data_IF_645180406072
#
_entry.id   IF_645180406072
#
_cell.length_a   1.000
_cell.length_b   1.000
_cell.length_c   1.000
_cell.angle_alpha   90.00
_cell.angle_beta   90.00
_cell.angle_gamma   90.00
#
_symmetry.space_group_name_H-M   'P 1'
#
loop_
_entity.id
_entity.type
_entity.pdbx_description
1 polymer ?
#
# COMPACT_ATOMS: atom_id res chain seq x y z
N UNK A 1 -5.52 -3.98 18.30
CA UNK A 1 -6.44 -2.82 17.73
C UNK A 1 -6.78 -2.62 16.76
N UNK A 2 -8.04 -1.36 17.16
CA UNK A 2 -9.33 -1.67 15.85
C UNK A 2 -9.12 -0.56 15.02
N UNK A 3 -9.11 -0.82 14.08
CA UNK A 3 -8.72 -0.41 12.25
C UNK A 3 -9.32 1.13 12.95
N UNK A 4 -8.81 2.31 12.31
CA UNK A 4 -9.55 3.62 12.29
C UNK A 4 -10.96 3.40 10.91
N UNK A 5 -11.90 4.68 10.73
CA UNK A 5 -12.90 4.63 10.12
C UNK A 5 -11.94 5.15 8.76
N UNK A 6 -11.98 3.71 7.80
CA UNK A 6 -11.66 3.73 6.40
C UNK A 6 -12.51 4.56 5.34
N UNK A 7 -13.80 5.17 5.93
CA UNK A 7 -14.07 6.52 4.84
C UNK A 7 -13.64 7.61 5.12
N UNK A 8 -12.94 8.16 5.63
CA UNK A 8 -12.25 9.22 6.41
C UNK A 8 -11.08 9.39 5.29
N UNK A 9 -11.67 9.79 4.16
CA UNK A 9 -10.22 9.88 3.72
C UNK A 9 -9.10 11.03 4.02
N UNK A 10 -9.85 12.13 4.46
CA UNK A 10 -8.60 13.03 5.66
C UNK A 10 -7.34 12.54 6.21
N UNK A 11 -7.71 11.12 6.85
CA UNK A 11 -7.04 10.60 7.75
C UNK A 11 -6.47 9.38 7.14
N UNK A 12 -6.93 8.95 5.68
CA UNK A 12 -5.84 8.45 5.00
C UNK A 12 -4.62 8.35 4.87
N UNK A 13 -3.37 7.45 4.67
CA UNK A 13 -2.00 7.87 4.61
C UNK A 13 -1.69 6.66 4.86
N UNK A 14 -0.07 6.50 4.93
CA UNK A 14 0.61 5.63 5.50
C UNK A 14 0.71 5.53 6.91
N UNK A 15 0.72 4.20 7.58
CA UNK A 15 0.27 4.09 9.21
C UNK A 15 1.05 2.91 9.53
N UNK A 16 1.74 2.75 10.52
CA UNK A 16 2.58 1.67 11.32
C UNK A 16 0.82 0.88 11.79
N UNK A 17 1.20 -0.64 11.71
CA UNK A 17 0.10 -1.16 12.09
C UNK A 17 0.25 -2.57 12.77
N UNK A 18 0.43 -2.40 14.38
CA UNK A 18 0.51 -3.75 15.19
C UNK A 18 -0.74 -4.59 15.81
N UNK A 19 -1.83 -4.37 14.75
CA UNK A 19 -2.83 -5.18 15.01
C UNK A 19 -2.94 -6.39 13.86
N UNK A 20 -4.23 -7.60 13.75
CA UNK A 20 -4.27 -8.77 12.57
C UNK A 20 -4.44 -8.15 10.97
N UNK A 21 -3.29 -7.98 10.14
CA UNK A 21 -4.12 -7.72 8.96
C UNK A 21 -5.46 -7.70 8.28
N UNK A 22 -6.07 -9.04 8.84
CA UNK A 22 -7.21 -9.36 8.56
C UNK A 22 -8.43 -8.52 9.68
N UNK A 23 -7.80 -7.91 10.25
CA UNK A 23 -9.12 -7.10 11.20
C UNK A 23 -9.07 -5.27 9.75
N UNK A 24 -8.11 -5.50 9.19
CA UNK A 24 -8.42 -4.42 8.27
C UNK A 24 -9.37 -4.38 6.81
N UNK A 25 -9.53 -5.90 6.89
CA UNK A 25 -10.47 -6.14 5.24
C UNK A 25 -11.98 -5.73 5.54
N UNK A 26 -12.28 -6.16 7.15
CA UNK A 26 -14.11 -5.67 7.07
C UNK A 26 -13.84 -4.54 6.98
N UNK A 27 -13.33 -3.38 7.34
CA UNK A 27 -12.87 -2.18 7.34
C UNK A 27 -13.28 -1.78 6.61
N UNK A 28 -11.85 -2.14 5.58
CA UNK A 28 -12.33 -1.78 3.98
C UNK A 28 -13.42 -2.05 2.96
N UNK A 29 -14.09 -3.33 3.43
CA UNK A 29 -14.98 -3.52 2.99
C UNK A 29 -16.78 -3.12 2.87
N UNK A 30 -16.34 -2.51 4.46
CA UNK A 30 -17.51 -1.50 5.13
C UNK A 30 -17.67 0.03 4.43
N UNK A 31 -16.21 0.21 4.21
CA UNK A 31 -15.87 1.76 3.05
C UNK A 31 -16.38 1.49 1.82
N UNK A 32 -16.10 0.39 1.45
CA UNK A 32 -16.70 -0.34 -0.04
C UNK A 32 -15.25 0.10 -0.61
N UNK A 33 -13.66 0.19 -0.31
CA UNK A 33 -12.41 0.08 -0.44
C UNK A 33 -11.91 -1.09 -1.10
N UNK A 34 -11.22 -0.98 -2.25
CA UNK A 34 -10.27 -1.85 -2.82
C UNK A 34 -9.68 -2.69 -1.74
N UNK A 35 -8.98 -3.52 -1.61
CA UNK A 35 -7.92 -4.44 -0.47
C UNK A 35 -7.14 -5.18 -1.02
N UNK A 36 -5.55 -4.85 -1.02
CA UNK A 36 -4.73 -5.36 -1.19
C UNK A 36 -3.56 -6.07 -0.34
N UNK A 37 -2.87 -7.11 -0.19
CA UNK A 37 -1.79 -7.19 0.75
C UNK A 37 -0.58 -7.32 0.23
N UNK A 38 0.37 -6.64 0.54
CA UNK A 38 1.42 -7.53 0.17
C UNK A 38 2.08 -7.99 1.30
N UNK A 39 3.17 -8.99 0.97
CA UNK A 39 3.19 -9.81 1.97
C UNK A 39 5.39 -9.77 1.47
N UNK A 40 5.87 -9.48 2.57
CA UNK A 40 6.96 -9.20 2.29
C UNK A 40 7.80 -10.33 3.13
N UNK A 41 7.21 -11.08 3.45
CA UNK A 41 8.15 -12.95 3.78
C UNK A 41 9.18 -13.49 3.11
N UNK A 42 10.22 -13.12 3.78
CA UNK A 42 11.37 -13.61 2.61
C UNK A 42 11.92 -12.89 1.19
N UNK A 43 11.29 -11.95 1.27
CA UNK A 43 11.48 -11.23 -0.11
C UNK A 43 13.24 -10.47 0.21
N UNK A 44 13.75 -10.43 -0.32
CA UNK A 44 15.24 -9.96 -0.94
C UNK A 44 15.38 -8.93 -1.67
N UNK A 45 15.73 -7.82 -1.43
CA UNK A 45 16.19 -6.71 -2.39
C UNK A 45 15.23 -6.11 -3.40
N UNK A 46 15.85 -4.97 -3.98
CA UNK A 46 14.73 -4.68 -5.07
C UNK A 46 13.86 -5.07 -5.79
N UNK A 47 14.05 -6.01 -6.61
CA UNK A 47 13.74 -6.85 -8.11
C UNK A 47 12.58 -7.73 -7.10
N UNK A 48 12.92 -8.30 -6.02
CA UNK A 48 11.82 -9.32 -5.64
C UNK A 48 10.78 -8.15 -4.59
N UNK A 49 10.95 -7.24 -4.56
CA UNK A 49 10.36 -6.52 -3.37
C UNK A 49 9.38 -5.44 -4.55
N UNK A 50 9.92 -5.44 -5.62
CA UNK A 50 9.03 -4.28 -6.79
C UNK A 50 8.23 -6.01 -7.39
N UNK A 51 8.53 -7.14 -7.20
CA UNK A 51 7.47 -8.13 -7.91
C UNK A 51 6.43 -8.68 -6.80
N UNK A 52 7.00 -8.32 -5.36
CA UNK A 52 6.30 -8.76 -4.35
C UNK A 52 4.84 -7.81 -4.53
N UNK A 53 5.66 -6.20 -4.19
CA UNK A 53 4.37 -5.10 -4.63
C UNK A 53 3.37 -5.23 -5.69
N UNK A 54 3.96 -5.95 -6.83
CA UNK A 54 3.07 -6.15 -8.50
C UNK A 54 2.09 -6.93 -8.43
N UNK A 55 2.61 -8.43 -7.12
CA UNK A 55 1.85 -9.43 -6.90
C UNK A 55 0.78 -8.98 -6.00
N UNK A 56 0.87 -8.24 -4.85
CA UNK A 56 0.21 -7.52 -4.05
C UNK A 56 -0.71 -6.43 -4.03
N UNK A 57 -0.29 -5.37 -5.19
CA UNK A 57 -0.88 -4.89 -5.33
C UNK A 57 -2.14 -5.06 -6.67
N UNK A 58 -1.60 -6.12 -7.43
CA UNK A 58 -2.62 -6.76 -8.60
C UNK A 58 -2.48 -5.67 -9.30
N UNK A 59 -1.26 -5.13 -9.45
CA UNK A 59 -0.96 -4.50 -11.02
C UNK A 59 -0.69 -5.20 -12.36
N UNK A 60 -0.79 -4.20 -13.37
CA UNK A 60 -0.88 -4.79 -14.58
C UNK A 60 0.17 -6.03 -14.79
N UNK A 61 0.00 -6.85 -16.24
CA UNK A 61 0.73 -7.92 -16.57
C UNK A 61 2.03 -7.19 -17.24
N UNK A 62 2.01 -5.76 -17.69
CA UNK A 62 2.78 -4.84 -18.56
C UNK A 62 3.76 -3.84 -17.30
N UNK A 63 3.65 -4.28 -16.27
CA UNK A 63 4.02 -2.95 -15.06
C UNK A 63 5.89 -3.53 -15.34
N UNK A 64 6.31 -2.17 -15.03
CA UNK A 64 7.51 -1.59 -15.69
C UNK A 64 8.69 -2.53 -14.92
N UNK A 65 8.38 -2.78 -13.74
CA UNK A 65 9.55 -3.37 -12.10
C UNK A 65 10.11 -2.27 -12.04
N UNK A 66 10.23 -1.27 -11.92
CA UNK A 66 10.92 -0.30 -11.47
C UNK A 66 10.19 1.05 -10.13
N UNK A 67 10.96 1.98 -10.04
CA UNK A 67 9.91 2.97 -9.00
C UNK A 67 9.03 3.81 -9.84
N UNK A 68 9.48 4.60 -10.72
CA UNK A 68 8.53 5.72 -11.19
C UNK A 68 7.07 4.45 -12.30
N UNK A 69 7.34 3.71 -12.51
CA UNK A 69 6.31 2.56 -12.82
C UNK A 69 5.69 2.37 -11.57
N UNK A 70 5.91 2.12 -10.57
CA UNK A 70 5.18 2.26 -9.32
C UNK A 70 4.40 3.15 -8.84
N UNK A 71 5.30 4.26 -8.43
CA UNK A 71 4.74 5.50 -8.61
C UNK A 71 3.50 5.92 -9.48
N UNK A 72 3.56 5.75 -10.97
CA UNK A 72 3.09 5.97 -11.84
C UNK A 72 1.42 5.18 -11.71
N UNK A 73 1.44 4.10 -10.98
CA UNK A 73 0.47 2.62 -11.12
C UNK A 73 -0.30 3.21 -9.75
N UNK A 74 0.15 3.64 -8.41
CA UNK A 74 -0.51 4.34 -7.58
C UNK A 74 -1.66 5.86 -7.64
N UNK A 75 -0.91 6.07 -8.67
CA UNK A 75 -1.51 7.39 -9.16
C UNK A 75 -2.47 7.28 -9.95
N UNK A 76 -2.75 6.02 -10.82
CA UNK A 76 -3.50 5.16 -11.58
C UNK A 76 -5.22 5.35 -11.29
N UNK A 77 -6.02 5.94 -11.48
CA UNK A 77 -7.34 5.77 -11.09
C UNK A 77 -7.94 4.56 -11.09
N UNK A 78 -7.85 4.21 -12.27
CA UNK A 78 -8.69 2.68 -12.82
C UNK A 78 -7.82 1.86 -11.68
N UNK A 79 -6.41 1.74 -11.66
CA UNK A 79 -6.04 1.11 -10.44
C UNK A 79 -6.99 1.31 -9.17
N UNK A 80 -6.67 2.26 -8.52
CA UNK A 80 -7.65 3.04 -7.11
C UNK A 80 -8.62 2.35 -7.14
N UNK A 81 -9.81 2.63 -8.48
CA UNK A 81 -11.11 1.78 -7.96
C UNK A 81 -12.03 3.47 -7.95
N UNK A 82 -12.96 2.68 -7.80
CA UNK A 82 -14.14 4.44 -7.79
C UNK A 82 -14.13 4.53 -5.95
N UNK A 83 -14.20 3.61 -5.17
CA UNK A 83 -13.91 4.49 -3.77
C UNK A 83 -12.96 4.65 -3.16
N UNK A 84 -11.11 4.09 -3.67
CA UNK A 84 -10.08 4.19 -3.23
C UNK A 84 -10.04 2.76 -2.57
N UNK A 85 -8.76 2.80 -1.72
CA UNK A 85 -7.81 1.59 -1.49
C UNK A 85 -7.37 1.28 0.23
N UNK A 86 -7.35 0.45 0.18
CA UNK A 86 -6.40 -0.67 1.83
C UNK A 86 -5.73 -1.41 1.69
N UNK A 87 -4.37 -0.96 1.63
CA UNK A 87 -3.06 -2.13 1.45
C UNK A 87 -3.00 -2.33 2.62
N UNK A 88 -2.08 -3.97 2.72
CA UNK A 88 -1.66 -4.11 4.32
C UNK A 88 -0.21 -4.73 3.41
N UNK A 89 0.65 -4.19 4.04
CA UNK A 89 2.00 -4.67 4.12
C UNK A 89 2.57 -5.11 5.70
N UNK A 90 2.81 -7.11 4.90
CA UNK A 90 2.78 -7.80 5.98
C UNK A 90 4.10 -7.75 5.87
N UNK A 91 5.15 -8.38 7.44
CA UNK A 91 6.41 -9.08 7.60
C UNK A 91 7.69 -7.63 7.04
N UNK A 92 6.84 -6.51 6.77
CA UNK A 92 7.98 -5.26 6.72
C UNK A 92 9.48 -5.32 7.32
N UNK A 93 9.01 -5.48 8.54
CA UNK A 93 10.37 -5.43 9.90
C UNK A 93 11.42 -6.18 9.65
N UNK A 94 11.76 -7.50 8.65
CA UNK A 94 13.14 -7.79 8.61
C UNK A 94 13.35 -7.64 6.92
N UNK A 95 12.53 -6.77 6.08
CA UNK A 95 13.19 -6.57 4.62
C UNK A 95 13.72 -4.57 5.01
N UNK A 96 12.60 -3.92 5.79
CA UNK A 96 13.35 -2.55 6.35
C UNK A 96 14.35 -2.22 6.82
N UNK A 97 14.83 -3.64 7.85
CA UNK A 97 16.44 -3.61 8.56
C UNK A 97 17.34 -4.21 7.46
N UNK A 98 16.83 -4.72 7.12
CA UNK A 98 18.43 -5.21 5.85
C UNK A 98 18.38 -4.34 4.32
N UNK A 99 17.32 -3.95 3.93
CA UNK A 99 16.91 -2.85 2.84
C UNK A 99 16.88 -1.52 2.71
N UNK A 100 17.41 -0.87 3.71
CA UNK A 100 16.60 0.56 4.39
C UNK A 100 16.75 0.99 3.30
N UNK A 101 17.47 1.69 2.67
CA UNK A 101 17.37 2.54 1.36
C UNK A 101 15.94 1.85 0.56
N UNK A 102 16.15 1.09 -0.13
CA UNK A 102 14.96 0.51 -0.73
C UNK A 102 13.73 0.66 0.21
N UNK A 103 13.50 0.30 1.19
CA UNK A 103 12.47 0.98 2.17
C UNK A 103 12.07 2.11 2.27
N UNK A 104 13.19 3.14 2.30
CA UNK A 104 12.85 4.67 2.20
C UNK A 104 12.28 4.93 0.62
N UNK A 105 12.58 4.72 -0.13
CA UNK A 105 12.15 4.97 -1.23
C UNK A 105 10.47 4.58 -1.59
N UNK A 106 10.33 3.61 -1.39
CA UNK A 106 9.16 2.91 -1.27
C UNK A 106 8.11 3.63 0.06
N UNK A 107 8.71 3.99 0.78
CA UNK A 107 7.59 4.44 1.54
C UNK A 107 7.36 6.46 1.54
N UNK A 108 8.16 7.04 0.92
CA UNK A 108 8.44 8.13 -0.01
C UNK A 108 7.02 7.96 -1.20
N UNK A 109 7.21 7.25 -2.44
CA UNK A 109 6.28 6.72 -2.70
C UNK A 109 4.87 6.28 -2.62
N UNK A 110 4.43 5.80 -1.17
CA UNK A 110 3.71 5.37 -0.83
C UNK A 110 2.98 6.55 -0.41
N UNK A 111 3.39 7.75 0.38
CA UNK A 111 3.13 8.86 1.15
C UNK A 111 2.89 9.56 0.43
N UNK A 112 3.30 9.96 -0.78
CA UNK A 112 3.39 10.78 -2.52
C UNK A 112 1.92 10.52 -3.05
N UNK A 113 1.81 8.97 -3.02
CA UNK A 113 0.44 8.91 -3.51
C UNK A 113 -0.67 9.08 -2.55
N UNK A 114 -0.62 9.00 -1.33
CA UNK A 114 -1.75 8.84 -0.13
C UNK A 114 -1.92 10.62 -0.46
N UNK A 115 -0.75 11.71 -0.33
CA UNK A 115 -1.20 12.95 -0.50
C UNK A 115 -1.90 13.57 -1.85
N UNK A 116 -1.61 12.30 -3.15
CA UNK A 116 -2.29 12.69 -4.20
C UNK A 116 -3.77 12.39 -3.89
N UNK A 117 -3.80 11.19 -3.79
CA UNK A 117 -5.37 10.89 -3.60
C UNK A 117 -6.26 11.70 -2.29
N UNK A 118 -5.25 11.54 -0.93
CA UNK A 118 -5.72 12.50 0.10
C UNK A 118 -6.77 14.09 -0.86
N UNK A 119 -5.87 14.86 -1.50
CA UNK A 119 -6.18 16.35 -2.51
C UNK A 119 -7.48 15.86 -3.09
N UNK A 120 -7.54 14.67 -3.85
CA UNK A 120 -8.60 14.55 -4.74
C UNK A 120 -9.93 13.70 -3.61
N UNK A 121 -10.09 13.63 -2.40
CA UNK A 121 -10.95 12.82 -1.40
C UNK A 121 -11.29 11.82 -1.68
N UNK A 122 -9.89 10.86 -2.24
CA UNK A 122 -10.21 9.29 -2.34
C UNK A 122 -9.60 8.75 -0.74
N UNK A 123 -10.09 8.29 -0.22
CA UNK A 123 -9.31 7.25 0.79
C UNK A 123 -7.98 6.56 0.08
N UNK A 124 -6.71 6.44 0.57
CA UNK A 124 -5.70 5.62 0.14
C UNK A 124 -4.95 5.21 1.52
N UNK A 125 -5.34 4.20 2.20
CA UNK A 125 -4.39 3.71 3.42
C UNK A 125 -3.81 2.56 3.26
N UNK A 126 -2.69 2.87 3.63
CA UNK A 126 -1.26 1.60 3.80
C UNK A 126 -1.32 1.59 4.78
N UNK A 127 -1.11 0.33 5.62
CA UNK A 127 -1.10 -0.12 6.52
C UNK A 127 0.21 -0.84 6.91
N UNK A 128 1.31 -0.98 7.76
CA UNK A 128 2.68 -1.08 7.46
C UNK A 128 3.18 -1.98 9.03
N UNK A 129 3.01 -3.60 8.81
CA UNK A 129 2.44 -4.64 9.88
C UNK A 129 4.21 -5.42 9.21
#
# INVERSE_FOLDING_TARGET
MKPPDLAVAADAGVREWSGAADAIKPAAAAAKLKYCVVDLQGVGGKNELLTALAKGLKLPEHFGNNWDALADSLEDSDWLGNHGMAIVVRHAAAYRKSYRVDWETLADILSEAAEYWQERHKPFWVFVA
#
